data_IF_962940671219
#
_entry.id   IF_962940671219
#
_cell.length_a   1.000
_cell.length_b   1.000
_cell.length_c   1.000
_cell.angle_alpha   90.00
_cell.angle_beta   90.00
_cell.angle_gamma   90.00
#
_symmetry.space_group_name_H-M   'P 1'
#
loop_
_entity.id
_entity.type
_entity.pdbx_description
1 polymer ?
#
# COMPACT_ATOMS: atom_id res chain seq x y z
N UNK A 1 -9.33 -14.91 -22.34
CA UNK A 1 -8.63 -13.77 -22.14
C UNK A 1 -8.62 -13.64 -20.33
N UNK A 2 -7.40 -13.69 -19.92
CA UNK A 2 -7.05 -13.68 -18.64
C UNK A 2 -7.73 -11.51 -18.49
N UNK A 3 -8.74 -11.87 -17.07
CA UNK A 3 -8.92 -10.98 -16.50
C UNK A 3 -7.52 -10.07 -16.29
N UNK A 4 -7.59 -8.71 -16.45
CA UNK A 4 -6.39 -7.82 -15.73
C UNK A 4 -6.10 -8.30 -14.81
N UNK A 5 -5.23 -8.29 -14.16
CA UNK A 5 -5.68 -8.94 -12.26
C UNK A 5 -5.07 -6.99 -11.60
N UNK A 6 -6.04 -6.97 -10.89
CA UNK A 6 -6.57 -5.48 -10.12
C UNK A 6 -5.20 -5.33 -9.20
N UNK A 7 -4.17 -5.15 -9.89
CA UNK A 7 -2.83 -4.32 -8.66
C UNK A 7 -3.44 -3.98 -7.42
N UNK A 8 -3.14 -4.42 -6.23
CA UNK A 8 -3.23 -3.24 -4.77
C UNK A 8 -3.24 -1.83 -5.05
N UNK A 9 -3.77 -0.96 -4.16
CA UNK A 9 -2.96 0.26 -3.70
C UNK A 9 -2.55 0.41 -2.53
N UNK A 10 -1.59 1.38 -2.74
CA UNK A 10 -0.80 1.90 -1.22
C UNK A 10 -1.53 3.36 -0.93
N UNK A 11 -1.93 2.93 0.20
CA UNK A 11 -2.79 4.54 0.82
C UNK A 11 -2.16 5.17 2.35
N UNK A 12 -1.88 6.48 2.24
CA UNK A 12 -1.16 6.75 3.24
C UNK A 12 -2.53 8.04 4.09
N UNK A 13 -2.50 7.74 5.02
CA UNK A 13 -3.66 8.88 5.63
C UNK A 13 -2.76 9.39 6.57
N UNK A 14 -3.01 10.85 5.79
CA UNK A 14 -2.44 11.82 6.76
C UNK A 14 -1.23 11.79 6.87
N UNK A 15 0.25 11.60 6.31
CA UNK A 15 1.58 11.43 6.48
C UNK A 15 1.89 12.52 7.54
N UNK A 16 2.54 12.10 8.24
CA UNK A 16 3.10 13.67 8.89
C UNK A 16 4.98 13.24 8.47
N UNK A 17 5.43 12.23 8.54
CA UNK A 17 6.70 12.57 8.20
C UNK A 17 7.06 12.59 7.29
N UNK A 18 7.45 13.52 6.17
CA UNK A 18 8.64 13.50 4.84
C UNK A 18 9.55 12.15 4.42
N UNK A 19 10.45 12.03 5.50
CA UNK A 19 11.18 10.67 4.92
C UNK A 19 10.15 9.55 4.57
N UNK A 20 9.33 8.90 5.49
CA UNK A 20 8.25 7.60 5.04
C UNK A 20 7.93 8.38 4.35
N UNK A 21 7.29 9.25 3.81
CA UNK A 21 6.62 9.88 2.23
C UNK A 21 7.41 9.19 1.20
N UNK A 22 8.58 9.70 1.09
CA UNK A 22 9.83 9.77 0.01
C UNK A 22 9.76 8.03 -0.02
N UNK A 23 10.18 7.22 1.52
CA UNK A 23 10.20 5.82 1.00
C UNK A 23 9.43 5.21 0.45
N UNK A 24 7.62 5.25 0.64
CA UNK A 24 6.64 4.88 0.39
C UNK A 24 6.33 5.29 -1.35
N UNK A 25 6.99 6.47 -1.58
CA UNK A 25 7.09 6.97 -3.48
C UNK A 25 7.95 5.72 -3.65
N UNK A 26 8.98 5.64 -3.27
CA UNK A 26 10.15 4.65 -3.69
C UNK A 26 8.99 3.31 -3.58
N UNK A 27 9.03 2.78 -2.78
CA UNK A 27 8.12 1.78 -2.87
C UNK A 27 6.79 0.94 -3.61
N UNK A 28 6.33 1.80 -3.89
CA UNK A 28 4.99 1.90 -4.83
C UNK A 28 5.80 1.58 -6.27
N UNK A 29 6.93 3.28 -6.67
CA UNK A 29 6.87 2.74 -8.05
C UNK A 29 7.70 1.86 -7.88
N UNK A 30 8.44 0.86 -6.95
CA UNK A 30 9.29 -0.16 -7.87
C UNK A 30 8.82 -1.61 -7.88
N UNK A 31 7.45 -1.40 -7.07
CA UNK A 31 6.40 -2.71 -6.95
C UNK A 31 5.26 -2.24 -8.35
N UNK A 32 5.52 -1.53 -8.39
CA UNK A 32 4.65 -0.96 -9.89
C UNK A 32 3.16 -0.63 -9.67
N UNK A 33 3.00 -0.26 -8.27
CA UNK A 33 1.11 -0.22 -7.42
C UNK A 33 1.21 1.98 -7.09
N UNK A 34 0.12 2.00 -7.25
CA UNK A 34 -0.83 3.36 -7.31
C UNK A 34 -0.43 3.68 -5.66
N UNK A 35 0.31 5.16 -5.32
CA UNK A 35 0.40 5.15 -4.04
C UNK A 35 -0.10 6.51 -4.16
N UNK A 36 -1.89 6.57 -3.20
CA UNK A 36 -2.53 7.66 -2.65
C UNK A 36 -2.06 8.24 -1.57
N UNK A 37 -2.15 9.21 -1.32
CA UNK A 37 -2.23 10.08 -0.55
C UNK A 37 -3.59 11.00 0.28
N UNK A 38 -3.85 10.63 1.47
CA UNK A 38 -5.06 11.41 2.12
C UNK A 38 -4.66 12.84 2.97
N UNK A 39 -5.46 13.83 2.30
CA UNK A 39 -4.64 15.07 3.02
C UNK A 39 -5.40 15.48 4.27
N UNK A 40 -4.97 16.28 5.27
CA UNK A 40 -3.84 17.19 5.31
C UNK A 40 -2.49 16.15 5.35
N UNK A 41 -1.60 16.74 4.76
CA UNK A 41 -0.32 16.09 5.52
C UNK A 41 0.43 17.01 6.20
N UNK A 42 1.34 16.47 7.46
CA UNK A 42 2.03 17.06 8.38
C UNK A 42 3.13 18.12 7.86
N UNK A 43 3.38 18.11 6.46
CA UNK A 43 4.43 18.52 5.46
C UNK A 43 3.44 18.93 4.20
N UNK A 44 4.46 20.23 3.59
CA UNK A 44 4.42 21.03 2.72
C UNK A 44 4.25 19.66 1.66
N UNK A 45 3.49 19.24 0.81
CA UNK A 45 3.26 18.50 -0.95
C UNK A 45 3.47 19.17 -1.80
N UNK A 46 4.67 20.00 -1.78
CA UNK A 46 5.15 20.86 -3.02
C UNK A 46 6.02 19.93 -3.92
N UNK A 47 5.87 20.44 -5.32
CA UNK A 47 6.40 19.63 -6.70
C UNK A 47 8.05 19.72 -6.57
N UNK A 48 8.35 21.00 -5.72
CA UNK A 48 9.99 21.26 -5.48
C UNK A 48 10.77 20.26 -4.58
N UNK A 49 9.33 20.09 -3.31
CA UNK A 49 10.34 19.19 -2.69
C UNK A 49 10.31 17.67 -2.95
N UNK A 50 8.97 17.33 -3.71
CA UNK A 50 8.89 16.09 -4.33
C UNK A 50 10.06 16.20 -5.41
N UNK A 51 10.73 16.80 -5.84
CA UNK A 51 11.67 16.92 -7.22
C UNK A 51 13.07 16.97 -6.09
N UNK A 52 13.34 17.42 -5.04
CA UNK A 52 14.86 17.13 -4.28
C UNK A 52 14.68 15.96 -3.68
N UNK A 53 13.40 15.54 -3.34
CA UNK A 53 13.63 14.20 -2.56
C UNK A 53 13.88 12.91 -3.15
N UNK A 54 14.47 13.27 -4.77
CA UNK A 54 15.02 11.76 -5.49
C UNK A 54 13.86 11.89 -6.96
N UNK A 55 12.72 12.14 -7.12
CA UNK A 55 11.32 12.12 -7.33
C UNK A 55 11.18 12.25 -8.84
N UNK A 56 12.01 11.06 -9.50
CA UNK A 56 12.17 10.81 -10.69
C UNK A 56 10.84 9.44 -10.43
N UNK A 57 10.41 9.13 -8.95
CA UNK A 57 10.12 8.21 -8.40
C UNK A 57 8.28 8.60 -8.51
N UNK A 58 7.98 9.89 -8.17
CA UNK A 58 6.07 10.26 -7.79
C UNK A 58 5.56 9.85 -9.19
N UNK A 59 6.37 10.29 -10.20
CA UNK A 59 5.47 9.94 -11.24
C UNK A 59 5.26 8.29 -11.93
N UNK A 60 7.16 7.67 -11.46
CA UNK A 60 5.98 6.19 -11.86
C UNK A 60 5.31 5.36 -10.97
N UNK A 61 5.42 6.45 -9.13
CA UNK A 61 4.49 5.76 -8.35
C UNK A 61 3.05 5.78 -8.45
N UNK A 62 2.51 6.28 -9.81
CA UNK A 62 1.05 7.03 -10.04
C UNK A 62 0.79 7.48 -9.26
N UNK A 63 1.04 8.39 -8.10
CA UNK A 63 0.88 9.37 -7.10
C UNK A 63 -0.36 9.87 -7.08
N UNK A 64 -1.32 9.62 -6.32
CA UNK A 64 -2.63 10.58 -6.29
C UNK A 64 -2.84 10.93 -5.31
N UNK A 65 -3.35 11.70 -5.19
CA UNK A 65 -3.78 12.88 -3.78
C UNK A 65 -5.52 13.09 -3.73
N UNK A 66 -5.84 12.88 -2.25
CA UNK A 66 -6.93 13.62 -2.21
C UNK A 66 -7.31 14.11 -0.99
N UNK A 67 -7.68 15.15 -1.30
CA UNK A 67 -8.26 16.62 -0.21
C UNK A 67 -8.42 15.89 1.02
N UNK A 68 -9.31 14.83 1.20
CA UNK A 68 -9.55 14.51 2.50
C UNK A 68 -9.97 12.78 2.33
N UNK A 69 -10.02 12.14 3.57
CA UNK A 69 -10.38 10.49 3.42
C UNK A 69 -12.21 10.64 2.73
N UNK A 70 -13.13 11.30 3.17
CA UNK A 70 -14.02 11.26 1.75
C UNK A 70 -14.20 10.46 0.27
N UNK A 71 -13.06 11.69 0.26
CA UNK A 71 -12.63 11.33 -1.71
C UNK A 71 -12.03 10.37 -1.87
N UNK A 72 -11.04 10.32 -0.61
CA UNK A 72 -10.49 8.95 -1.29
C UNK A 72 -11.42 7.75 -1.16
N UNK A 73 -12.15 7.38 -0.05
CA UNK A 73 -13.11 6.68 0.29
C UNK A 73 -14.16 6.78 -1.35
N UNK A 74 -14.70 7.96 -1.81
CA UNK A 74 -15.41 7.76 -2.89
C UNK A 74 -14.78 7.29 -4.06
N UNK A 75 -13.12 7.32 -4.33
CA UNK A 75 -12.40 7.15 -5.48
C UNK A 75 -12.12 5.55 -5.57
N UNK A 76 -12.35 5.00 -3.95
CA UNK A 76 -11.80 3.19 -3.93
C UNK A 76 -13.15 3.05 -3.96
N UNK A 77 -14.01 3.53 -3.68
CA UNK A 77 -15.52 2.79 -3.93
C UNK A 77 -16.44 2.57 -5.30
N UNK A 78 -15.55 4.18 -6.17
CA UNK A 78 -16.24 4.01 -7.81
C UNK A 78 -15.51 2.33 -8.59
N UNK A 79 -14.44 2.43 -7.88
CA UNK A 79 -13.34 0.85 -8.44
C UNK A 79 -13.95 0.00 -7.77
N UNK A 80 -14.65 -0.20 -6.58
CA UNK A 80 -15.11 -1.56 -5.75
C UNK A 80 -14.04 -2.14 -5.27
N UNK A 81 -13.28 -0.97 -4.41
CA UNK A 81 -12.05 -1.75 -3.84
C UNK A 81 -12.48 -1.61 -2.24
N UNK A 82 -11.31 -3.16 -1.93
CA UNK A 82 -12.27 -2.77 0.04
C UNK A 82 -10.46 -2.87 0.41
N UNK A 83 -10.47 -1.80 1.67
CA UNK A 83 -10.13 -0.70 2.55
C UNK A 83 -9.67 -2.11 3.44
N UNK A 84 -7.85 -2.06 3.25
CA UNK A 84 -7.53 -3.18 4.42
C UNK A 84 -6.69 -2.19 5.30
N UNK A 85 -6.97 -2.16 6.16
CA UNK A 85 -5.95 -0.65 7.41
C UNK A 85 -4.88 -1.80 7.96
N UNK A 86 -3.76 -1.16 8.36
CA UNK A 86 -2.28 -1.95 8.59
C UNK A 86 -2.73 -1.15 9.85
N UNK A 87 -3.12 -2.00 11.16
CA UNK A 87 -2.68 -1.22 12.79
C UNK A 87 -2.57 -2.67 13.56
N UNK A 88 -1.90 -1.69 14.31
CA UNK A 88 -1.36 -2.46 16.08
C UNK A 88 -3.03 -3.37 16.39
N UNK A 89 -3.50 -2.65 16.09
CA UNK A 89 -4.60 -2.90 17.23
C UNK A 89 -5.63 -4.03 16.16
N UNK A 90 -5.44 -4.87 15.43
CA UNK A 90 -5.88 -5.83 14.30
C UNK A 90 -5.66 -6.89 14.96
N UNK A 91 -6.42 -7.79 15.11
CA UNK A 91 -6.18 -9.49 15.43
C UNK A 91 -5.47 -10.23 14.63
N UNK A 92 -5.82 -9.94 13.07
CA UNK A 92 -5.60 -11.15 12.32
C UNK A 92 -3.74 -10.54 11.88
N UNK A 93 -3.13 -11.26 11.48
CA UNK A 93 -2.02 -11.08 11.21
C UNK A 93 -1.94 -10.90 9.51
N UNK A 94 -0.95 -10.49 9.47
CA UNK A 94 -1.19 -9.90 7.65
C UNK A 94 -0.70 -11.26 7.02
N UNK A 95 0.52 -12.24 7.21
CA UNK A 95 0.89 -13.42 6.37
C UNK A 95 -0.05 -14.21 6.40
N UNK A 96 -1.73 -14.52 7.26
CA UNK A 96 -2.56 -15.10 6.95
C UNK A 96 -3.95 -14.52 6.87
N UNK A 97 -4.01 -13.46 5.97
CA UNK A 97 -4.97 -12.75 5.75
C UNK A 97 -5.45 -12.85 4.12
N UNK A 98 -6.49 -13.53 4.02
CA UNK A 98 -6.60 -13.29 2.63
C UNK A 98 -7.03 -12.12 1.75
N UNK A 99 -5.94 -12.13 1.26
CA UNK A 99 -6.11 -10.50 0.28
C UNK A 99 -6.74 -10.97 -1.05
N UNK A 100 -7.52 -9.99 -1.66
CA UNK A 100 -8.27 -10.04 -2.89
C UNK A 100 -7.96 -9.17 -3.76
N UNK A 101 -7.85 -9.14 -5.16
CA UNK A 101 -7.21 -8.33 -6.28
C UNK A 101 -8.19 -6.85 -6.10
N UNK A 102 -6.94 -5.65 -6.20
CA UNK A 102 -7.24 -4.76 -5.98
C UNK A 102 -7.62 -4.22 -4.30
N UNK A 103 -7.16 -4.69 -3.31
CA UNK A 103 -6.85 -4.30 -2.18
C UNK A 103 -6.35 -2.99 -2.40
N UNK A 104 -7.20 -2.07 -1.12
CA UNK A 104 -5.97 -1.02 -0.75
C UNK A 104 -5.68 -1.41 0.48
N UNK A 105 -4.23 -0.96 0.51
CA UNK A 105 -3.43 -1.42 1.97
C UNK A 105 -3.44 -0.11 2.53
N UNK A 106 -4.20 0.19 3.81
CA UNK A 106 -4.29 1.84 4.20
C UNK A 106 -3.12 1.67 5.48
N UNK A 107 -2.20 2.66 5.20
CA UNK A 107 -1.64 2.84 6.72
C UNK A 107 -1.78 4.08 7.11
N UNK A 108 -1.78 4.04 8.66
CA UNK A 108 -2.48 5.78 9.42
C UNK A 108 -0.64 6.49 9.59
N UNK A 109 -1.74 7.50 10.39
CA UNK A 109 -0.28 8.45 10.31
C UNK A 109 0.56 7.91 11.49
N UNK A 110 2.30 8.36 11.25
CA UNK A 110 3.04 7.36 12.53
C UNK A 110 2.74 7.77 13.61
N UNK A 111 2.30 9.03 14.55
CA UNK A 111 2.23 9.21 15.52
C UNK A 111 0.49 8.23 15.66
N UNK A 112 -0.18 8.53 15.23
CA UNK A 112 -1.38 8.11 15.81
C UNK A 112 -2.50 7.20 15.69
N UNK A 113 -1.74 6.47 14.27
CA UNK A 113 -2.45 5.95 13.13
C UNK A 113 -4.00 6.42 12.75
N UNK A 114 -4.88 6.11 12.68
CA UNK A 114 -6.02 6.68 11.99
C UNK A 114 -7.38 6.73 13.22
N UNK A 115 -8.26 7.62 12.47
CA UNK A 115 -9.36 7.99 13.47
C UNK A 115 -10.16 6.74 13.78
N UNK A 116 -10.80 6.59 14.51
CA UNK A 116 -11.70 5.43 15.00
C UNK A 116 -13.17 5.03 14.33
N UNK A 117 -13.39 6.40 13.45
CA UNK A 117 -14.83 6.82 12.05
C UNK A 117 -13.51 5.93 11.09
N UNK A 118 -12.76 6.34 11.03
CA UNK A 118 -11.54 5.58 9.26
C UNK A 118 -11.42 4.26 9.91
N UNK A 119 -11.29 3.73 10.70
CA UNK A 119 -10.70 2.29 10.76
C UNK A 119 -12.39 1.46 10.79
N UNK A 120 -13.11 1.84 11.54
CA UNK A 120 -14.50 1.34 11.32
C UNK A 120 -15.21 1.35 10.02
N UNK A 121 -14.58 2.04 9.03
CA UNK A 121 -14.95 2.70 7.61
C UNK A 121 -14.00 1.33 6.67
N UNK A 122 -13.35 0.78 7.50
CA UNK A 122 -12.78 -0.25 6.61
C UNK A 122 -12.94 -1.68 6.37
N UNK A 123 -12.96 -2.32 5.35
CA UNK A 123 -13.78 -3.51 5.20
C UNK A 123 -12.61 -4.97 6.00
N UNK A 124 -11.40 -4.50 5.99
CA UNK A 124 -10.42 -5.84 7.19
C UNK A 124 -9.36 -4.75 7.99
N UNK A 125 -9.03 -5.36 8.74
CA UNK A 125 -7.71 -4.84 9.68
C UNK A 125 -6.99 -5.89 9.40
N UNK A 126 -5.68 -5.57 9.30
CA UNK A 126 -3.81 -6.57 9.48
C UNK A 126 -3.19 -5.87 10.55
N UNK A 127 -2.44 -6.81 10.85
CA UNK A 127 -1.13 -6.63 11.78
C UNK A 127 0.10 -7.18 12.07
N UNK A 128 0.91 -6.53 11.88
CA UNK A 128 2.42 -7.06 11.71
C UNK A 128 2.61 -7.82 13.54
N UNK A 129 2.77 -9.43 13.61
CA UNK A 129 2.92 -9.60 14.73
C UNK A 129 4.54 -9.37 14.93
N UNK A 130 4.80 -8.63 16.72
CA UNK A 130 5.83 -8.12 16.86
C UNK A 130 5.99 -9.25 18.02
N UNK A 131 7.87 -8.94 18.77
CA UNK A 131 7.99 -8.99 19.71
C UNK A 131 7.50 -8.61 21.10
N UNK A 132 6.99 -9.54 21.90
CA UNK A 132 6.29 -8.80 23.13
C UNK A 132 7.06 -7.30 23.79
N UNK A 133 6.52 -6.33 24.15
CA UNK A 133 7.01 -5.20 24.58
C UNK A 133 7.29 -4.44 23.83
N UNK A 134 7.61 -5.01 22.31
CA UNK A 134 7.17 -3.58 21.25
C UNK A 134 6.52 -3.37 20.52
N UNK A 135 6.47 -1.78 20.32
CA UNK A 135 5.31 -1.02 19.84
C UNK A 135 4.78 -1.53 18.60
N UNK A 136 5.80 -0.55 17.81
CA UNK A 136 5.33 -0.61 16.14
C UNK A 136 6.43 -0.48 15.42
N UNK A 137 6.97 -1.47 13.76
CA UNK A 137 7.09 -1.17 12.87
C UNK A 137 7.34 0.64 12.40
N UNK A 138 8.34 0.96 11.72
CA UNK A 138 8.36 1.87 10.71
C UNK A 138 6.85 1.29 9.81
N UNK A 139 6.01 2.55 9.35
CA UNK A 139 5.09 2.62 8.93
C UNK A 139 5.35 1.94 7.28
N UNK A 140 6.60 2.52 6.61
CA UNK A 140 6.61 1.93 4.95
C UNK A 140 7.60 0.55 5.38
N UNK A 141 7.95 0.33 6.42
CA UNK A 141 8.03 -1.08 6.89
C UNK A 141 6.88 -1.95 6.23
N UNK A 142 6.29 -1.49 8.02
CA UNK A 142 4.99 -2.51 7.45
C UNK A 142 4.00 -2.44 6.68
N UNK A 143 3.93 -1.27 5.53
CA UNK A 143 3.11 -1.36 4.40
C UNK A 143 4.02 -2.14 3.40
N UNK A 144 5.68 -2.04 3.48
CA UNK A 144 5.72 -2.61 2.24
C UNK A 144 5.75 -4.62 2.59
N UNK A 145 5.59 -4.92 3.96
CA UNK A 145 5.80 -6.59 4.21
C UNK A 145 4.30 -6.72 3.92
N UNK A 146 3.22 -5.98 4.31
CA UNK A 146 1.92 -6.28 4.18
C UNK A 146 1.26 -6.06 2.49
N UNK A 147 2.53 -5.29 1.70
CA UNK A 147 2.04 -5.05 0.36
C UNK A 147 2.96 -6.38 -0.46
N UNK A 148 3.85 -6.56 -0.05
CA UNK A 148 4.90 -7.92 -0.11
C UNK A 148 3.82 -8.83 -0.45
N UNK A 149 3.41 -9.55 0.96
CA UNK A 149 2.28 -10.88 1.05
C UNK A 149 1.23 -10.35 -0.15
N UNK A 150 0.48 -9.40 0.27
CA UNK A 150 -0.59 -9.30 -1.24
C UNK A 150 -0.45 -9.49 -2.18
N UNK A 151 0.63 -9.13 -2.72
CA UNK A 151 1.11 -9.16 -3.98
C UNK A 151 1.98 -11.00 -4.81
N UNK A 152 2.32 -11.42 -3.35
CA UNK A 152 3.03 -12.78 -3.84
C UNK A 152 1.72 -13.75 -3.76
N UNK A 153 0.95 -13.38 -2.55
CA UNK A 153 -0.26 -14.56 -2.87
C UNK A 153 -0.98 -14.44 -4.15
N UNK A 154 -0.75 -13.27 -4.83
CA UNK A 154 -1.62 -12.67 -6.32
C UNK A 154 -1.00 -13.34 -7.30
N UNK A 155 0.37 -13.47 -7.12
CA UNK A 155 1.66 -13.57 -8.49
C UNK A 155 1.41 -12.18 -9.15
N UNK A 156 1.71 -10.92 -8.36
CA UNK A 156 1.62 -9.76 -8.34
C UNK A 156 2.75 -8.85 -9.02
N UNK A 157 3.96 -9.52 -8.61
CA UNK A 157 5.53 -8.94 -8.61
C UNK A 157 5.92 -8.53 -10.19
N UNK A 158 6.34 -7.57 -10.07
CA UNK A 158 7.17 -7.37 -11.52
C UNK A 158 7.83 -8.22 -11.99
N UNK A 159 7.79 -8.37 -13.14
CA UNK A 159 8.66 -10.16 -13.72
C UNK A 159 7.82 -11.43 -13.41
N UNK A 160 6.73 -11.48 -12.73
CA UNK A 160 6.24 -12.96 -12.38
C UNK A 160 5.55 -13.56 -13.54
N UNK A 161 4.89 -12.38 -14.58
CA UNK A 161 4.39 -13.20 -15.74
C UNK A 161 5.00 -12.71 -17.03
N UNK A 162 6.59 -12.95 -16.76
CA UNK A 162 7.57 -13.05 -17.89
C UNK A 162 7.96 -14.43 -17.56
N UNK A 163 7.81 -15.27 -16.45
CA UNK A 163 8.23 -16.72 -16.03
C UNK A 163 7.62 -17.54 -16.43
N UNK A 164 6.61 -17.17 -16.50
CA UNK A 164 5.40 -18.19 -17.19
C UNK A 164 5.43 -18.62 -18.12
N UNK A 165 6.27 -18.34 -19.12
CA UNK A 165 6.27 -18.24 -20.81
C UNK A 165 7.75 -19.37 -20.45
N UNK A 166 8.61 -19.26 -19.66
CA UNK A 166 9.79 -20.29 -19.85
C UNK A 166 9.87 -21.37 -19.06
N UNK A 167 8.94 -22.09 -18.50
CA UNK A 167 8.97 -23.39 -17.47
C UNK A 167 7.83 -24.50 -18.29
N UNK A 168 7.37 -24.13 -19.96
CA UNK A 168 7.01 -24.62 -20.75
C UNK A 168 7.91 -25.28 -21.47
N UNK A 169 9.12 -25.46 -21.81
CA UNK A 169 10.18 -25.64 -22.81
C UNK A 169 10.79 -26.84 -22.45
N UNK A 170 11.04 -27.66 -21.27
CA UNK A 170 11.96 -28.66 -21.19
C UNK A 170 11.70 -29.83 -19.94
N UNK A 171 10.50 -30.39 -21.23
CA UNK A 171 10.56 -31.88 -20.31
C UNK A 171 10.04 -32.58 -21.46
N UNK A 172 11.01 -32.79 -22.40
CA UNK A 172 11.05 -34.03 -23.53
C UNK A 172 12.63 -33.89 -24.16
N UNK A 173 13.49 -34.77 -23.28
CA UNK A 173 14.65 -35.67 -24.08
C UNK A 173 15.09 -36.43 -22.79
#
# INVERSE_FOLDING_TARGET
>A
MATPQRRPWLALFEPNIPGNFGAALRLAACLDVELHVVEPCGFPLDDRRLKRAGLDYAAAAGLVRHADFAAFRTAAGREVRRLVLLSTKASTPYHRFAYRPGDVLLAGRESAGVPDAVAASCGAAVRIPLKSGLRSLNVVVAAGMALGQCMASQGLFPGDAERGDEEGDHLDE
#
